data_IF_520947470542
#
_entry.id   IF_520947470542
#
_cell.length_a   1.000
_cell.length_b   1.000
_cell.length_c   1.000
_cell.angle_alpha   90.00
_cell.angle_beta   90.00
_cell.angle_gamma   90.00
#
_symmetry.space_group_name_H-M   'P 1'
#
loop_
_entity.id
_entity.type
_entity.pdbx_description
1 polymer ?
#
# COMPACT_ATOMS: atom_id res chain seq x y z
N UNK A 1 10.79 -10.26 -12.48
CA UNK A 1 10.51 -10.82 -11.26
C UNK A 1 9.57 -9.99 -10.45
N UNK A 2 8.85 -10.53 -9.78
CA UNK A 2 7.95 -10.09 -8.47
C UNK A 2 8.47 -9.62 -7.58
N UNK A 3 8.42 -8.15 -7.92
CA UNK A 3 9.49 -7.37 -7.35
C UNK A 3 9.30 -7.22 -5.32
N UNK A 4 8.08 -7.90 -4.85
CA UNK A 4 7.83 -8.03 -3.14
C UNK A 4 8.32 -9.62 -2.55
N UNK A 5 9.19 -9.90 -3.55
CA UNK A 5 9.41 -11.77 -2.92
C UNK A 5 9.78 -11.57 -1.64
N UNK A 6 10.89 -10.53 -0.64
CA UNK A 6 11.62 -10.54 -0.13
C UNK A 6 11.09 -10.36 1.50
N UNK A 7 9.67 -9.48 1.12
CA UNK A 7 8.80 -8.98 2.11
C UNK A 7 7.77 -9.80 2.24
N UNK A 8 7.16 -10.60 1.46
CA UNK A 8 5.68 -10.92 1.13
C UNK A 8 5.22 -11.62 2.28
N UNK A 9 6.00 -12.11 3.31
CA UNK A 9 5.37 -12.85 4.43
C UNK A 9 5.25 -11.07 5.69
N UNK A 10 5.83 -10.43 5.70
CA UNK A 10 5.68 -9.16 6.32
C UNK A 10 4.51 -8.29 6.03
N UNK A 11 4.02 -8.15 4.25
CA UNK A 11 3.03 -7.65 3.57
C UNK A 11 1.58 -8.40 3.85
N UNK A 12 1.81 -9.72 3.65
CA UNK A 12 0.80 -10.50 4.23
C UNK A 12 0.23 -10.29 5.85
N UNK A 13 1.24 -10.16 6.56
CA UNK A 13 0.92 -10.09 8.52
C UNK A 13 0.24 -8.75 7.85
N UNK A 14 0.72 -7.67 7.67
CA UNK A 14 -0.25 -6.29 7.46
C UNK A 14 -1.58 -6.11 7.00
N UNK A 15 -1.47 -6.74 5.52
CA UNK A 15 -2.78 -7.16 5.33
C UNK A 15 -3.78 -7.75 5.73
N UNK A 16 -3.25 -8.95 6.71
CA UNK A 16 -4.25 -9.57 7.21
C UNK A 16 -5.04 -8.50 8.54
N UNK A 17 -3.59 -7.61 9.20
CA UNK A 17 -4.25 -7.01 10.03
C UNK A 17 -4.95 -5.94 9.71
N UNK A 18 -4.64 -5.23 8.52
CA UNK A 18 -6.05 -4.46 8.09
C UNK A 18 -7.36 -5.17 7.41
N UNK A 19 -7.08 -6.06 7.63
CA UNK A 19 -8.55 -7.25 7.70
C UNK A 19 -9.54 -7.14 8.10
N UNK A 20 -9.04 -7.68 9.25
CA UNK A 20 -9.05 -7.70 10.82
C UNK A 20 -10.07 -6.46 11.40
N UNK A 21 -8.98 -5.41 11.11
CA UNK A 21 -9.51 -3.90 11.44
C UNK A 21 -10.95 -3.76 10.82
N UNK A 22 -11.03 -3.84 9.49
CA UNK A 22 -12.28 -3.70 8.75
C UNK A 22 -13.71 -4.93 9.50
N UNK A 23 -13.13 -6.05 9.46
CA UNK A 23 -14.42 -6.80 10.19
C UNK A 23 -14.61 -6.43 11.41
N UNK A 24 -13.45 -5.36 12.11
CA UNK A 24 -14.15 -4.07 13.38
C UNK A 24 -15.20 -3.58 13.08
N UNK A 25 -14.89 -3.07 11.77
CA UNK A 25 -15.19 -1.69 11.44
C UNK A 25 -17.07 -2.00 11.33
N UNK A 26 -17.01 -3.16 10.33
CA UNK A 26 -18.58 -3.92 10.06
C UNK A 26 -19.04 -4.11 11.75
N UNK A 27 -18.97 -4.92 12.71
CA UNK A 27 -18.88 -4.89 14.05
C UNK A 27 -19.75 -3.70 14.71
N UNK A 28 -18.79 -2.83 14.55
CA UNK A 28 -19.12 -1.82 15.35
C UNK A 28 -20.34 -1.33 14.55
N UNK A 29 -20.61 -1.28 13.31
CA UNK A 29 -21.73 -0.51 12.84
C UNK A 29 -23.05 -1.45 12.99
N UNK A 30 -22.92 -2.67 13.32
CA UNK A 30 -23.69 -3.46 13.38
C UNK A 30 -24.69 -3.71 14.73
N UNK A 31 -23.43 -3.06 15.67
CA UNK A 31 -23.89 -2.53 16.99
C UNK A 31 -24.12 -1.48 17.22
N UNK A 32 -24.66 -0.20 16.31
CA UNK A 32 -24.77 0.48 16.55
C UNK A 32 -24.21 1.79 16.90
N UNK A 33 -22.26 1.47 17.37
CA UNK A 33 -21.65 2.01 17.85
C UNK A 33 -21.52 3.80 17.40
N UNK A 34 -20.71 4.36 18.92
CA UNK A 34 -20.69 5.75 18.49
C UNK A 34 -19.79 6.25 17.11
N UNK A 35 -20.73 7.14 15.95
CA UNK A 35 -19.90 7.66 14.97
C UNK A 35 -18.72 7.82 14.90
N UNK A 36 -18.10 8.55 15.85
CA UNK A 36 -16.33 9.08 15.98
C UNK A 36 -15.84 7.89 16.40
N UNK A 37 -15.82 6.90 17.15
CA UNK A 37 -15.51 5.93 17.25
C UNK A 37 -14.89 4.70 16.32
N UNK A 38 -16.58 4.66 15.46
CA UNK A 38 -16.39 3.95 14.05
C UNK A 38 -14.93 5.00 13.05
N UNK A 39 -15.46 6.42 12.77
CA UNK A 39 -14.34 7.00 12.30
C UNK A 39 -12.71 6.78 12.64
N UNK A 40 -12.44 6.97 13.99
CA UNK A 40 -11.63 6.22 14.62
C UNK A 40 -10.57 5.28 14.20
N UNK A 41 -11.43 4.37 14.11
CA UNK A 41 -11.15 2.86 13.42
C UNK A 41 -10.80 2.95 11.48
N UNK A 42 -11.79 3.43 10.88
CA UNK A 42 -11.54 3.75 10.11
C UNK A 42 -10.48 4.57 9.40
N UNK A 43 -10.03 5.88 9.70
CA UNK A 43 -8.85 6.07 10.00
C UNK A 43 -7.54 5.29 10.20
N UNK A 44 -7.40 4.59 11.09
CA UNK A 44 -6.76 3.32 11.65
C UNK A 44 -6.53 2.32 10.49
N UNK A 45 -7.51 1.37 9.89
CA UNK A 45 -7.68 0.72 8.86
C UNK A 45 -6.68 1.21 7.55
N UNK A 46 -7.11 2.32 7.38
CA UNK A 46 -6.60 3.59 6.38
C UNK A 46 -5.13 3.34 6.51
N UNK A 47 -4.44 3.92 7.57
CA UNK A 47 -3.32 3.91 7.74
C UNK A 47 -2.12 2.34 7.68
N UNK A 48 -3.40 1.51 7.77
CA UNK A 48 -2.43 0.30 8.01
C UNK A 48 -2.19 0.14 6.30
N UNK A 49 -3.33 0.39 5.72
CA UNK A 49 -3.22 0.16 3.63
C UNK A 49 -2.25 0.90 3.51
N UNK A 50 -2.20 2.14 3.88
CA UNK A 50 -1.10 3.00 3.16
C UNK A 50 0.50 2.63 3.45
N UNK A 51 0.52 1.97 4.82
CA UNK A 51 1.93 1.35 5.22
C UNK A 51 2.29 0.69 4.39
N UNK A 52 1.33 -0.61 3.59
CA UNK A 52 0.90 -1.30 2.74
C UNK A 52 1.46 -1.01 1.41
N UNK A 53 1.05 0.07 1.12
CA UNK A 53 0.83 0.85 -0.38
C UNK A 53 2.73 1.37 -0.42
N UNK A 54 3.19 2.06 0.58
CA UNK A 54 4.38 2.45 0.38
C UNK A 54 5.57 1.46 0.68
N UNK A 55 5.25 -0.02 1.51
CA UNK A 55 5.97 -1.25 1.43
C UNK A 55 6.52 -1.73 0.28
N UNK A 56 5.06 -2.02 -0.22
CA UNK A 56 5.12 -2.15 -2.20
C UNK A 56 6.02 -1.49 -3.25
N UNK A 57 5.76 0.16 -2.54
CA UNK A 57 6.28 1.25 -4.04
C UNK A 57 7.82 0.70 -3.91
N UNK A 58 8.20 1.08 -2.40
CA UNK A 58 9.72 1.23 -1.74
C UNK A 58 10.53 -0.26 -2.72
N UNK A 59 9.99 -1.21 -2.34
CA UNK A 59 10.13 -2.24 -2.57
C UNK A 59 10.19 -2.59 -4.79
N UNK A 60 9.51 -1.71 -5.28
CA UNK A 60 9.39 -1.47 -6.49
C UNK A 60 10.39 -0.25 -7.05
N UNK A 61 10.44 0.37 -6.36
CA UNK A 61 11.54 1.73 -6.78
C UNK A 61 12.66 0.86 -6.62
N UNK A 62 13.43 -0.07 -5.72
CA UNK A 62 14.57 -0.92 -5.42
C UNK A 62 15.10 -1.58 -6.42
N UNK A 63 13.77 -2.32 -7.18
CA UNK A 63 14.47 -3.29 -7.88
C UNK A 63 13.75 -2.46 -9.42
N UNK A 64 12.51 -2.91 -9.61
CA UNK A 64 12.31 -1.99 -11.15
C UNK A 64 12.69 -1.15 -11.82
N UNK A 65 12.64 0.07 -11.36
CA UNK A 65 13.63 1.61 -11.47
C UNK A 65 14.83 1.63 -11.46
N UNK A 66 15.59 0.80 -10.20
CA UNK A 66 17.25 0.68 -10.35
C UNK A 66 17.66 -0.28 -11.55
N UNK A 67 17.14 -1.25 -12.07
CA UNK A 67 17.31 -2.23 -12.91
C UNK A 67 17.32 -1.13 -13.94
N UNK A 68 15.99 -1.04 -14.14
CA UNK A 68 15.54 -0.07 -15.62
C UNK A 68 16.70 1.09 -16.03
N UNK A 69 16.76 2.03 -14.66
CA UNK A 69 18.16 3.12 -14.77
C UNK A 69 19.25 2.55 -14.67
N UNK A 70 19.68 1.34 -14.49
CA UNK A 70 21.53 0.99 -15.32
C UNK A 70 20.78 0.49 -16.60
N UNK A 71 20.21 -0.35 -17.20
CA UNK A 71 19.66 0.34 -18.23
C UNK A 71 19.84 0.81 -19.46
N UNK A 72 19.21 2.07 -19.02
CA UNK A 72 18.84 3.66 -20.13
C UNK A 72 18.43 3.61 -20.98
N UNK A 73 18.08 4.68 -21.47
CA UNK A 73 17.15 4.89 -22.49
C UNK A 73 15.72 5.02 -22.45
N UNK A 74 15.00 4.43 -23.79
CA UNK A 74 13.42 4.94 -23.40
C UNK A 74 12.65 3.88 -21.81
N UNK A 75 12.88 2.58 -21.90
CA UNK A 75 12.07 1.80 -21.27
C UNK A 75 12.74 2.69 -19.71
N UNK A 76 13.67 2.66 -19.13
CA UNK A 76 14.01 3.32 -17.69
C UNK A 76 12.93 4.73 -17.75
N UNK A 77 13.16 5.21 -19.21
CA UNK A 77 11.68 6.54 -18.84
C UNK A 77 10.68 6.39 -18.72
N UNK A 78 9.77 5.31 -19.48
CA UNK A 78 8.95 4.30 -19.37
C UNK A 78 8.40 3.89 -17.78
N UNK A 79 9.27 3.33 -17.23
CA UNK A 79 9.30 2.65 -15.99
C UNK A 79 9.52 3.65 -14.84
N UNK A 80 10.14 4.80 -15.11
CA UNK A 80 10.04 5.63 -13.88
C UNK A 80 8.65 6.37 -13.92
N UNK A 81 7.98 7.00 -15.31
CA UNK A 81 7.04 7.68 -15.45
C UNK A 81 5.39 6.68 -14.55
N UNK A 82 5.71 5.38 -14.93
CA UNK A 82 4.92 4.31 -14.03
C UNK A 82 4.94 4.38 -12.96
N UNK A 83 5.73 4.51 -11.99
CA UNK A 83 6.36 4.55 -10.62
C UNK A 83 5.68 5.77 -9.93
N UNK A 84 5.98 6.83 -10.71
CA UNK A 84 5.76 8.26 -10.39
C UNK A 84 3.93 8.42 -10.63
N UNK A 85 3.24 8.13 -11.66
CA UNK A 85 1.78 7.80 -11.72
C UNK A 85 1.32 7.23 -10.37
N UNK A 86 2.14 6.15 -10.30
CA UNK A 86 1.67 5.36 -8.88
C UNK A 86 1.42 5.94 -7.67
N UNK A 87 2.72 7.00 -7.42
CA UNK A 87 3.30 7.87 -6.51
C UNK A 87 1.89 8.56 -6.18
N UNK A 88 1.74 9.33 -7.29
CA UNK A 88 0.74 10.32 -7.95
C UNK A 88 -0.50 10.30 -7.18
N UNK A 89 -1.30 8.83 -7.32
CA UNK A 89 -2.40 7.98 -6.90
C UNK A 89 -1.95 8.14 -5.35
N UNK A 90 -1.43 7.46 -4.75
CA UNK A 90 -1.26 6.86 -3.87
C UNK A 90 -1.00 8.02 -2.83
N UNK A 91 -1.01 9.58 -2.94
CA UNK A 91 -0.85 10.86 -2.20
C UNK A 91 -1.77 11.39 -2.53
N UNK A 92 -2.51 11.32 -2.93
CA UNK A 92 -4.01 11.70 -3.54
C UNK A 92 -4.94 11.57 -2.72
N UNK A 93 -5.27 9.99 -2.68
CA UNK A 93 -5.70 9.22 -1.40
C UNK A 93 -6.17 9.52 -0.04
#
# INVERSE_FOLDING_TARGET
MVGYSDNKDALLKRLSRAEGQVRGIARMVEEDTYCIDILTQVSAATKALETVALSLLDDHLKHCVAEASAEGGPVAEEKLREASAAIARLVRS
#
